data_IF_224512788235
#
_entry.id   IF_224512788235
#
_cell.length_a   1.000
_cell.length_b   1.000
_cell.length_c   1.000
_cell.angle_alpha   90.00
_cell.angle_beta   90.00
_cell.angle_gamma   90.00
#
_symmetry.space_group_name_H-M   'P 1'
#
loop_
_entity.id
_entity.type
_entity.pdbx_description
1 polymer ?
#
# COMPACT_ATOMS: atom_id res chain seq x y z
N UNK A 1 38.86 -29.88 -56.82
CA UNK A 1 38.30 -29.07 -56.61
C UNK A 1 38.40 -28.77 -55.43
N UNK A 2 39.21 -27.63 -55.00
CA UNK A 2 39.49 -27.22 -54.00
C UNK A 2 39.72 -25.78 -53.73
N UNK A 3 39.79 -24.62 -54.85
CA UNK A 3 39.73 -23.64 -54.85
C UNK A 3 38.86 -22.55 -54.49
N UNK A 4 37.40 -23.28 -54.93
CA UNK A 4 36.67 -22.36 -55.14
C UNK A 4 36.10 -21.84 -53.49
N UNK A 5 36.29 -22.98 -52.63
CA UNK A 5 35.93 -22.60 -51.45
C UNK A 5 36.42 -22.03 -50.37
N UNK A 6 37.65 -21.51 -50.36
CA UNK A 6 38.37 -20.49 -50.66
C UNK A 6 38.44 -19.37 -50.90
N UNK A 7 38.12 -18.57 -51.96
CA UNK A 7 37.56 -17.44 -52.60
C UNK A 7 36.27 -17.11 -51.65
N UNK A 8 35.13 -18.13 -51.59
CA UNK A 8 33.85 -17.61 -51.24
C UNK A 8 34.25 -17.14 -49.73
N UNK A 9 34.76 -18.12 -48.81
CA UNK A 9 35.11 -18.39 -47.25
C UNK A 9 35.66 -16.86 -47.39
N UNK A 10 37.03 -16.10 -48.49
CA UNK A 10 37.29 -15.16 -48.12
C UNK A 10 36.68 -14.05 -48.51
N UNK A 11 35.66 -14.01 -49.28
CA UNK A 11 34.46 -13.09 -49.53
C UNK A 11 33.37 -12.98 -48.74
N UNK A 12 32.81 -13.86 -47.74
CA UNK A 12 32.50 -13.99 -46.68
C UNK A 12 33.04 -13.24 -44.95
N UNK A 13 34.46 -13.88 -45.27
CA UNK A 13 34.81 -13.20 -43.96
C UNK A 13 35.05 -11.90 -44.51
N UNK A 14 35.33 -10.97 -45.56
CA UNK A 14 35.44 -9.36 -45.69
C UNK A 14 34.14 -9.14 -45.41
N UNK A 15 33.04 -9.67 -45.91
CA UNK A 15 31.95 -8.89 -45.95
C UNK A 15 31.70 -9.30 -44.45
N UNK A 16 32.12 -10.13 -43.47
CA UNK A 16 31.81 -9.77 -41.78
C UNK A 16 32.68 -8.68 -41.49
N UNK A 17 33.49 -8.48 -42.04
CA UNK A 17 34.68 -7.60 -41.49
C UNK A 17 33.75 -6.08 -42.00
N UNK A 18 33.49 -5.67 -43.11
CA UNK A 18 32.89 -4.57 -43.40
C UNK A 18 31.63 -4.00 -42.50
N UNK A 19 30.65 -5.48 -41.87
CA UNK A 19 29.59 -5.27 -41.48
C UNK A 19 30.20 -4.48 -40.36
N UNK A 20 31.28 -5.57 -39.88
CA UNK A 20 31.93 -4.77 -37.91
C UNK A 20 32.27 -3.91 -38.01
N UNK A 21 33.03 -2.98 -38.89
CA UNK A 21 33.82 -2.00 -39.12
C UNK A 21 32.70 -0.73 -39.16
N UNK A 22 31.53 -1.07 -40.00
CA UNK A 22 30.33 -0.28 -40.46
C UNK A 22 29.70 0.03 -38.96
N UNK A 23 29.13 -0.89 -38.57
CA UNK A 23 28.31 -1.22 -37.43
C UNK A 23 28.84 -1.51 -36.17
N UNK A 24 29.95 -1.92 -35.43
CA UNK A 24 30.72 -2.64 -34.37
C UNK A 24 30.49 -1.72 -33.57
N UNK A 25 30.73 -0.25 -33.75
CA UNK A 25 30.83 0.51 -32.90
C UNK A 25 29.49 0.68 -32.17
N UNK A 26 28.27 0.94 -32.68
CA UNK A 26 26.99 1.06 -32.58
C UNK A 26 26.33 -0.09 -31.67
N UNK A 27 26.65 -0.98 -32.57
CA UNK A 27 26.50 -2.85 -31.49
C UNK A 27 27.01 -3.16 -30.37
N UNK A 28 28.38 -2.43 -30.05
CA UNK A 28 29.00 -2.69 -28.65
C UNK A 28 28.83 -1.59 -27.87
N UNK A 29 28.02 -0.19 -28.46
CA UNK A 29 27.01 0.45 -27.45
C UNK A 29 25.74 -0.20 -27.27
N UNK A 30 25.45 -0.63 -27.62
CA UNK A 30 23.75 -1.03 -27.78
C UNK A 30 23.74 -2.10 -26.57
N UNK A 31 25.12 -3.66 -26.93
CA UNK A 31 25.52 -3.73 -25.79
C UNK A 31 25.74 -3.60 -24.59
N UNK A 32 26.51 -2.51 -24.13
CA UNK A 32 26.94 -2.10 -22.94
C UNK A 32 25.69 -1.27 -22.30
N UNK A 33 24.55 -0.54 -23.01
CA UNK A 33 23.50 -0.53 -22.40
C UNK A 33 22.36 -1.59 -22.34
N UNK A 34 22.72 -2.28 -22.95
CA UNK A 34 21.25 -3.98 -22.59
C UNK A 34 22.20 -3.98 -21.29
N UNK A 35 23.70 -4.49 -21.24
CA UNK A 35 24.01 -5.61 -20.11
C UNK A 35 24.18 -4.93 -19.04
N UNK A 36 24.55 -3.44 -18.91
CA UNK A 36 24.31 -2.28 -17.85
C UNK A 36 23.59 -2.44 -16.94
N UNK A 37 22.48 -1.84 -18.12
CA UNK A 37 20.45 -2.13 -17.27
C UNK A 37 19.97 -3.09 -17.18
N UNK A 38 20.80 -4.53 -17.35
CA UNK A 38 20.62 -6.13 -16.79
C UNK A 38 21.00 -6.25 -15.81
N UNK A 39 22.51 -5.60 -15.38
CA UNK A 39 23.66 -5.25 -14.31
C UNK A 39 22.69 -5.29 -12.63
N UNK A 40 23.16 -3.75 -13.62
CA UNK A 40 21.89 -2.65 -12.48
C UNK A 40 20.33 -3.00 -11.95
N UNK A 41 19.09 -4.08 -13.07
CA UNK A 41 18.23 -4.23 -12.12
C UNK A 41 18.57 -5.21 -11.49
N UNK A 42 19.07 -6.51 -11.79
CA UNK A 42 19.62 -7.65 -10.90
C UNK A 42 20.35 -7.02 -9.30
N UNK A 43 21.18 -6.46 -9.47
CA UNK A 43 21.66 -5.72 -8.44
C UNK A 43 20.67 -5.04 -7.87
N UNK A 44 20.30 -4.13 -8.28
CA UNK A 44 18.57 -3.49 -7.44
C UNK A 44 17.74 -4.62 -7.08
N UNK A 45 17.36 -5.98 -7.35
CA UNK A 45 16.10 -6.89 -7.11
C UNK A 45 16.95 -7.91 -5.75
N UNK A 46 18.54 -8.01 -6.18
CA UNK A 46 19.49 -8.36 -5.08
C UNK A 46 19.13 -7.38 -3.74
N UNK A 47 19.49 -6.57 -3.77
CA UNK A 47 19.62 -5.94 -2.46
C UNK A 47 17.93 -5.31 -1.79
N UNK A 48 16.93 -5.16 -2.73
CA UNK A 48 15.54 -4.76 -2.49
C UNK A 48 14.69 -6.45 -1.69
N UNK A 49 15.61 -7.47 -2.46
CA UNK A 49 15.34 -8.94 -1.54
C UNK A 49 16.24 -9.43 -0.11
N UNK A 50 17.28 -8.74 -0.15
CA UNK A 50 17.68 -8.75 1.28
C UNK A 50 17.52 -7.84 2.56
N UNK A 51 16.81 -6.42 1.55
CA UNK A 51 16.36 -5.87 2.55
C UNK A 51 15.21 -6.50 3.04
N UNK A 52 13.95 -6.90 2.24
CA UNK A 52 12.79 -7.57 2.86
C UNK A 52 13.46 -8.81 3.53
N UNK A 53 14.55 -9.65 3.52
CA UNK A 53 14.69 -10.51 4.78
C UNK A 53 15.36 -10.02 5.49
N UNK A 54 15.77 -8.86 5.78
CA UNK A 54 15.95 -8.42 7.26
C UNK A 54 14.82 -7.62 8.07
N UNK A 55 14.51 -7.36 7.66
CA UNK A 55 12.54 -6.26 7.61
C UNK A 55 12.15 -7.61 7.93
N UNK A 56 11.55 -8.26 7.36
CA UNK A 56 11.20 -9.78 7.74
C UNK A 56 11.67 -9.86 9.14
N UNK A 57 12.75 -10.18 9.83
CA UNK A 57 13.43 -10.74 11.04
C UNK A 57 12.88 -9.91 11.88
N UNK A 58 12.96 -8.41 11.52
CA UNK A 58 12.64 -7.32 12.58
C UNK A 58 11.07 -7.20 12.57
N UNK A 59 9.97 -7.48 11.61
CA UNK A 59 8.50 -7.58 11.79
C UNK A 59 8.45 -9.24 12.64
N UNK A 60 8.91 -10.08 12.48
CA UNK A 60 8.74 -11.27 13.41
C UNK A 60 8.86 -10.96 15.14
N UNK A 61 9.60 -10.03 14.86
CA UNK A 61 9.99 -9.63 16.14
C UNK A 61 8.96 -8.56 17.10
N UNK A 62 8.45 -8.20 15.93
CA UNK A 62 6.91 -7.14 16.08
C UNK A 62 5.98 -8.03 16.44
N UNK A 63 5.86 -8.92 15.72
CA UNK A 63 4.57 -9.81 16.37
C UNK A 63 4.83 -10.75 17.36
N UNK A 64 6.71 -11.19 18.12
CA UNK A 64 7.02 -11.72 19.26
C UNK A 64 6.40 -10.83 20.25
N UNK A 65 6.32 -9.22 20.13
CA UNK A 65 6.10 -8.38 21.31
C UNK A 65 4.57 -8.31 21.48
N UNK A 66 4.02 -8.32 20.54
CA UNK A 66 2.64 -8.15 20.11
C UNK A 66 1.56 -9.46 21.09
N UNK A 67 2.66 -10.34 20.56
CA UNK A 67 2.23 -11.51 21.45
C UNK A 67 2.42 -11.99 23.08
N UNK A 68 3.24 -11.17 23.35
CA UNK A 68 4.19 -10.77 24.18
C UNK A 68 3.06 -10.12 25.63
N UNK A 69 2.31 -8.96 24.69
CA UNK A 69 2.07 -8.15 25.07
C UNK A 69 2.99 -6.96 25.94
N UNK A 70 4.21 -6.85 25.17
CA UNK A 70 5.15 -6.08 25.89
C UNK A 70 5.36 -5.11 24.65
N UNK A 71 4.49 -3.63 25.16
CA UNK A 71 4.75 -2.64 24.49
C UNK A 71 6.10 -1.77 24.15
N UNK A 72 6.92 -2.09 24.98
CA UNK A 72 8.37 -1.07 24.77
C UNK A 72 9.51 -1.75 23.56
N UNK A 73 9.04 -3.27 23.59
CA UNK A 73 9.75 -4.21 22.75
C UNK A 73 9.52 -4.14 21.29
N UNK A 74 7.64 -4.00 20.98
CA UNK A 74 7.36 -3.54 20.33
C UNK A 74 7.81 -2.29 19.64
N UNK A 75 7.66 -1.16 20.67
CA UNK A 75 8.14 -0.25 19.84
C UNK A 75 9.72 0.07 19.27
N UNK A 76 10.29 -0.74 20.24
CA UNK A 76 11.92 -0.72 19.70
C UNK A 76 11.95 -1.33 18.60
N UNK A 77 11.34 -2.10 18.18
CA UNK A 77 11.17 -3.03 16.92
C UNK A 77 10.82 -2.44 15.88
N UNK A 78 10.07 -1.64 16.30
CA UNK A 78 9.07 -0.74 14.82
C UNK A 78 9.73 0.44 14.44
N UNK A 79 10.84 0.67 15.70
CA UNK A 79 11.76 2.12 15.15
C UNK A 79 12.72 1.58 14.55
N UNK A 80 13.37 0.29 15.12
CA UNK A 80 14.39 -0.24 14.05
C UNK A 80 13.93 -0.73 12.49
N UNK A 81 12.99 -1.36 12.75
CA UNK A 81 12.07 -1.74 11.33
C UNK A 81 11.89 -0.33 10.35
N UNK A 82 11.56 0.71 11.31
CA UNK A 82 10.84 2.30 10.36
C UNK A 82 12.37 2.68 9.94
N UNK A 83 13.39 2.79 10.58
CA UNK A 83 14.29 3.57 10.31
C UNK A 83 15.63 2.69 9.56
N UNK A 84 15.61 1.31 9.54
CA UNK A 84 16.44 0.81 8.56
C UNK A 84 15.90 0.19 7.01
N UNK A 85 14.06 -0.24 7.25
CA UNK A 85 13.52 -0.91 6.56
C UNK A 85 12.10 0.03 6.24
N UNK A 86 12.46 1.08 6.34
CA UNK A 86 10.60 1.63 6.19
C UNK A 86 9.92 1.41 4.41
N UNK A 87 10.93 1.47 3.72
CA UNK A 87 10.45 1.22 1.89
C UNK A 87 10.40 -0.01 2.32
N UNK A 88 10.13 -0.90 2.95
CA UNK A 88 9.32 -2.49 2.62
C UNK A 88 7.78 -2.31 3.33
N UNK A 89 6.95 -3.43 2.80
CA UNK A 89 6.20 -3.48 3.14
C UNK A 89 5.53 -4.05 4.31
N UNK A 90 6.99 -4.75 4.94
CA UNK A 90 7.02 -5.24 6.34
C UNK A 90 6.93 -3.74 7.30
N UNK A 91 7.47 -2.91 7.34
CA UNK A 91 7.40 -2.14 7.99
C UNK A 91 6.35 -1.22 7.99
N UNK A 92 5.51 -1.14 6.87
CA UNK A 92 4.05 -1.02 6.65
C UNK A 92 3.16 -1.41 7.17
N UNK A 93 3.20 -2.73 7.52
CA UNK A 93 2.62 -3.94 7.74
C UNK A 93 3.08 -3.93 9.89
N UNK A 94 4.30 -3.80 9.97
CA UNK A 94 4.64 -3.19 11.63
C UNK A 94 3.65 -2.04 11.94
N UNK A 95 3.66 -0.91 11.17
CA UNK A 95 3.18 0.24 11.80
C UNK A 95 1.94 0.33 12.02
N UNK A 96 0.89 -0.54 11.65
CA UNK A 96 -0.34 -1.19 11.48
C UNK A 96 -0.84 -1.51 12.13
N UNK A 97 -0.18 -2.93 12.87
CA UNK A 97 0.01 -3.44 13.46
C UNK A 97 0.04 -3.33 15.04
N UNK A 98 1.63 -2.33 15.44
CA UNK A 98 1.48 -1.31 16.51
C UNK A 98 0.54 -0.55 16.61
N UNK A 99 0.26 0.28 15.61
CA UNK A 99 -1.04 1.15 16.12
C UNK A 99 -1.99 0.46 16.45
N UNK A 100 -2.94 -0.76 15.89
CA UNK A 100 -3.67 -1.76 16.58
C UNK A 100 -2.92 -2.13 17.97
N UNK A 101 -2.29 -2.47 18.25
CA UNK A 101 -1.55 -2.97 19.68
C UNK A 101 -1.83 -2.01 20.64
N UNK A 102 -0.61 -0.80 20.26
CA UNK A 102 -0.79 0.30 21.48
C UNK A 102 -2.12 0.94 21.56
N UNK A 103 -3.26 0.97 20.66
CA UNK A 103 -4.66 1.07 20.68
C UNK A 103 -5.17 -0.18 22.10
N UNK A 104 -4.61 -0.97 21.64
CA UNK A 104 -5.80 -1.65 22.53
C UNK A 104 -4.71 -1.91 23.65
N UNK A 105 -3.69 -1.52 24.21
CA UNK A 105 -2.83 -1.21 25.32
C UNK A 105 -3.30 0.26 25.94
N UNK A 106 -3.94 0.97 25.28
CA UNK A 106 -4.64 2.19 26.09
C UNK A 106 -3.43 3.38 25.60
N UNK A 107 -2.86 3.14 25.15
CA UNK A 107 -1.66 3.83 24.70
C UNK A 107 -1.65 4.50 23.49
N UNK A 108 -2.60 5.46 23.36
CA UNK A 108 -3.34 6.51 22.24
C UNK A 108 -2.32 7.01 21.44
N UNK A 109 -1.71 7.78 21.94
CA UNK A 109 -0.65 8.73 21.23
C UNK A 109 0.60 8.07 20.46
N UNK A 110 0.82 6.79 20.94
CA UNK A 110 1.68 5.96 20.15
C UNK A 110 1.10 5.21 19.31
N UNK A 111 -0.03 5.30 19.53
CA UNK A 111 -0.75 4.32 18.16
C UNK A 111 -1.04 5.18 17.33
N UNK A 112 -1.81 6.51 17.38
CA UNK A 112 -1.51 7.57 16.70
C UNK A 112 -0.19 7.93 15.89
N UNK A 113 1.01 7.61 16.41
CA UNK A 113 2.36 7.92 15.90
C UNK A 113 2.92 6.86 15.02
N UNK A 114 2.61 5.78 15.42
CA UNK A 114 2.56 4.41 14.15
C UNK A 114 1.63 4.47 13.43
N UNK A 115 0.11 4.98 13.08
CA UNK A 115 -0.61 5.08 12.30
C UNK A 115 0.04 6.11 11.10
N UNK A 116 0.02 6.99 12.00
CA UNK A 116 0.65 8.74 11.00
C UNK A 116 1.74 8.40 10.13
N UNK A 117 2.88 7.63 11.12
CA UNK A 117 3.76 7.24 10.42
C UNK A 117 3.16 6.14 8.78
N UNK A 118 2.68 5.49 8.86
CA UNK A 118 1.84 4.25 8.03
C UNK A 118 1.55 5.28 6.81
N UNK A 119 0.34 6.15 7.40
CA UNK A 119 -0.55 7.47 6.63
C UNK A 119 0.73 7.94 5.46
N UNK A 120 1.90 8.07 5.56
CA UNK A 120 2.41 9.26 5.26
C UNK A 120 3.73 8.24 4.72
N UNK A 121 4.45 7.65 5.11
CA UNK A 121 5.70 6.60 4.73
C UNK A 121 5.49 5.47 4.23
N UNK A 122 4.41 5.01 4.39
CA UNK A 122 3.82 3.32 3.64
C UNK A 122 4.54 3.40 1.72
N UNK A 123 4.71 2.22 1.54
CA UNK A 123 5.66 2.60 0.03
C UNK A 123 4.11 2.31 -0.45
N UNK A 124 3.07 1.38 -0.12
CA UNK A 124 1.65 0.88 -0.46
C UNK A 124 0.52 2.14 -0.28
N UNK A 125 -0.11 2.37 -1.51
CA UNK A 125 -1.59 3.47 -1.21
C UNK A 125 -2.28 3.09 -0.24
N UNK A 126 -2.87 1.45 -0.03
CA UNK A 126 -3.82 0.69 0.07
C UNK A 126 -3.57 0.71 1.74
N UNK A 127 -2.25 0.33 2.16
CA UNK A 127 -1.91 0.80 3.57
C UNK A 127 -1.82 2.10 4.19
N UNK A 128 -1.56 3.42 3.18
CA UNK A 128 -1.91 4.31 3.86
C UNK A 128 -3.03 4.66 4.18
N UNK A 129 -4.14 4.24 3.15
CA UNK A 129 -5.83 4.23 3.17
C UNK A 129 -6.00 3.60 4.61
N UNK A 130 -5.57 2.27 4.94
CA UNK A 130 -5.99 1.87 6.06
C UNK A 130 -6.01 2.43 7.18
N UNK A 131 -4.67 2.94 7.17
CA UNK A 131 -3.84 4.42 8.13
C UNK A 131 -4.65 5.34 8.22
N UNK A 132 -5.35 5.81 7.31
CA UNK A 132 -5.92 7.37 7.78
C UNK A 132 -7.55 6.50 8.06
N UNK A 133 -8.04 5.46 7.47
CA UNK A 133 -9.61 4.89 8.31
C UNK A 133 -9.03 4.62 9.41
N UNK A 134 -8.20 4.30 10.38
CA UNK A 134 -7.66 3.66 11.37
C UNK A 134 -7.63 5.47 12.36
N UNK A 135 -7.34 6.21 11.38
CA UNK A 135 -6.40 7.56 12.22
C UNK A 135 -7.72 8.21 12.24
N UNK A 136 -8.17 8.55 11.46
CA UNK A 136 -10.13 9.28 11.41
C UNK A 136 -10.60 8.27 12.62
N UNK A 137 -10.88 7.35 12.93
CA UNK A 137 -11.42 6.53 13.94
C UNK A 137 -10.74 7.20 15.46
N UNK A 138 -9.65 7.37 15.24
CA UNK A 138 -8.79 7.80 16.35
C UNK A 138 -9.23 9.25 17.03
N UNK A 139 -9.71 9.83 16.08
CA UNK A 139 -10.06 11.33 15.71
C UNK A 139 -11.51 11.32 16.13
N UNK A 140 -12.11 10.58 15.89
CA UNK A 140 -13.85 10.15 16.56
C UNK A 140 -13.61 10.45 17.47
N UNK A 141 -13.36 9.72 18.34
CA UNK A 141 -13.05 9.25 19.82
C UNK A 141 -12.62 10.47 20.38
N UNK A 142 -11.45 11.51 19.64
CA UNK A 142 -11.02 12.18 20.67
C UNK A 142 -11.47 13.27 20.23
N UNK A 143 -12.97 13.59 19.83
CA UNK A 143 -14.05 14.46 19.09
C UNK A 143 -13.18 15.81 18.37
N UNK A 144 -12.28 15.01 18.01
CA UNK A 144 -11.78 15.98 16.92
C UNK A 144 -11.91 15.86 15.35
N UNK A 145 -13.24 15.87 15.03
CA UNK A 145 -14.10 15.31 13.95
C UNK A 145 -13.45 16.51 12.44
N UNK A 146 -12.77 17.86 12.42
CA UNK A 146 -12.35 18.35 11.56
C UNK A 146 -11.34 17.91 11.38
N UNK A 147 -10.51 17.11 12.27
CA UNK A 147 -9.29 16.50 11.90
C UNK A 147 -9.14 15.15 11.05
N UNK A 148 -10.60 14.09 11.89
CA UNK A 148 -10.85 13.43 11.14
C UNK A 148 -11.37 13.55 9.66
N UNK A 149 -12.41 14.29 9.35
CA UNK A 149 -12.61 14.62 7.55
C UNK A 149 -11.17 15.05 7.08
N UNK A 150 -10.52 16.05 7.22
CA UNK A 150 -9.32 15.99 6.57
C UNK A 150 -8.83 14.54 6.61
N UNK A 151 -8.42 14.18 7.56
CA UNK A 151 -7.79 12.99 7.03
C UNK A 151 -8.38 12.06 6.05
N UNK A 152 -9.61 11.97 6.00
CA UNK A 152 -10.41 11.44 4.85
C UNK A 152 -10.73 11.90 3.54
N UNK A 153 -10.33 12.98 3.71
CA UNK A 153 -10.41 14.02 2.42
C UNK A 153 -8.70 13.81 1.51
N UNK A 154 -7.90 13.09 1.80
CA UNK A 154 -6.63 12.80 1.14
C UNK A 154 -7.03 11.50 -0.27
N UNK A 155 -6.18 11.29 -0.73
CA UNK A 155 -6.62 10.52 -2.10
C UNK A 155 -6.10 8.89 -1.36
N UNK A 156 -7.49 8.06 -2.14
CA UNK A 156 -7.21 6.51 -1.53
C UNK A 156 -7.30 5.93 -3.15
N UNK A 157 -7.19 4.49 -2.89
CA UNK A 157 -7.34 3.85 -4.10
C UNK A 157 -9.10 3.74 -4.37
N UNK A 158 -9.31 3.18 -5.45
CA UNK A 158 -11.08 3.32 -5.69
C UNK A 158 -11.73 2.64 -4.74
N UNK A 159 -11.30 0.94 -4.82
CA UNK A 159 -11.86 0.01 -3.70
C UNK A 159 -11.80 0.69 -1.99
N UNK A 160 -11.38 1.83 -1.82
CA UNK A 160 -11.49 1.99 -0.22
C UNK A 160 -12.02 3.13 -0.25
N UNK A 161 -12.86 4.35 -1.43
CA UNK A 161 -13.75 5.41 -1.54
C UNK A 161 -15.28 4.62 -0.35
N UNK A 162 -15.66 3.46 -0.58
CA UNK A 162 -17.00 3.02 0.21
C UNK A 162 -16.83 2.73 1.24
N UNK A 163 -14.96 2.42 1.86
CA UNK A 163 -14.94 2.41 3.37
C UNK A 163 -14.60 4.52 4.22
N UNK A 164 -13.97 5.12 2.94
CA UNK A 164 -13.58 6.37 3.45
C UNK A 164 -15.33 7.09 3.93
N UNK A 165 -16.33 6.54 2.67
CA UNK A 165 -17.48 6.95 2.87
C UNK A 165 -17.85 6.57 4.18
N UNK A 166 -18.30 5.02 4.18
CA UNK A 166 -18.74 5.09 5.43
C UNK A 166 -18.35 5.79 7.09
N UNK A 167 -16.71 5.58 7.05
CA UNK A 167 -16.26 6.44 8.34
C UNK A 167 -16.47 8.04 8.20
N UNK A 168 -16.61 8.42 7.12
CA UNK A 168 -17.42 9.75 6.76
C UNK A 168 -18.76 10.15 7.38
N UNK A 169 -19.50 9.04 7.24
CA UNK A 169 -20.82 8.73 7.58
C UNK A 169 -20.70 9.04 9.56
N UNK A 170 -19.99 7.73 9.70
CA UNK A 170 -19.23 7.81 11.00
C UNK A 170 -19.09 8.75 12.04
N UNK A 171 -18.11 10.28 11.26
CA UNK A 171 -17.28 11.21 12.10
C UNK A 171 -18.70 12.16 12.00
N UNK A 172 -19.85 12.05 10.83
CA UNK A 172 -21.09 13.25 10.96
C UNK A 172 -22.02 12.83 11.63
N UNK A 173 -22.35 11.67 11.53
CA UNK A 173 -23.09 10.87 12.87
C UNK A 173 -22.79 11.09 14.56
N UNK A 174 -21.41 11.11 14.82
CA UNK A 174 -20.94 11.87 15.81
C UNK A 174 -20.91 13.49 16.20
N UNK A 175 -21.15 13.77 14.88
CA UNK A 175 -21.57 15.60 15.08
C UNK A 175 -23.24 16.07 15.18
N UNK A 176 -23.94 15.12 15.05
CA UNK A 176 -25.18 15.35 15.14
C UNK A 176 -25.94 15.29 13.73
N UNK A 177 -25.11 15.01 13.10
CA UNK A 177 -25.17 15.05 11.17
C UNK A 177 -26.12 14.43 10.49
N UNK A 178 -27.12 13.97 11.28
CA UNK A 178 -27.88 12.56 11.06
C UNK A 178 -28.15 12.43 9.34
N UNK A 179 -28.58 13.63 8.71
CA UNK A 179 -29.15 13.06 7.49
C UNK A 179 -27.65 13.54 5.96
N UNK A 180 -26.54 14.07 6.61
CA UNK A 180 -25.78 14.56 5.70
C UNK A 180 -24.75 12.59 6.18
N UNK A 181 -25.05 12.27 6.95
CA UNK A 181 -24.15 10.74 7.74
C UNK A 181 -25.08 9.55 6.88
N UNK A 182 -26.37 9.98 6.89
CA UNK A 182 -27.10 8.81 6.05
C UNK A 182 -26.65 8.94 4.48
N UNK A 183 -26.38 9.97 3.81
CA UNK A 183 -26.08 10.37 2.73
C UNK A 183 -25.24 9.45 2.32
N UNK A 184 -23.57 9.89 3.46
CA UNK A 184 -22.49 8.85 2.83
C UNK A 184 -22.58 7.63 2.92
N UNK A 185 -23.48 7.10 4.03
CA UNK A 185 -23.83 5.58 4.12
C UNK A 185 -24.40 5.00 3.01
N UNK A 186 -25.19 5.49 2.73
CA UNK A 186 -26.42 5.03 1.35
C UNK A 186 -24.77 5.03 -0.23
N UNK A 187 -24.03 6.01 -0.22
CA UNK A 187 -22.71 5.95 -0.85
C UNK A 187 -22.41 4.91 -0.74
N UNK A 188 -21.61 4.48 0.21
CA UNK A 188 -20.87 3.40 0.52
C UNK A 188 -21.51 2.34 0.38
N UNK A 189 -23.02 1.90 0.81
CA UNK A 189 -23.66 0.90 0.76
C UNK A 189 -23.57 0.64 -0.92
N UNK A 190 -23.89 1.14 -1.59
CA UNK A 190 -23.89 1.45 -3.18
C UNK A 190 -22.87 1.04 -3.92
N UNK A 191 -21.94 1.14 -3.48
CA UNK A 191 -20.19 1.38 -3.94
C UNK A 191 -19.88 -0.10 -3.11
N UNK A 192 -20.02 -0.59 -2.46
CA UNK A 192 -19.89 -2.03 -1.65
C UNK A 192 -20.67 -3.47 -2.70
N UNK A 193 -19.46 -3.89 -3.03
CA UNK A 193 -19.77 -5.55 -3.76
C UNK A 193 -20.84 -5.62 -3.37
N UNK A 194 -22.00 -6.66 -3.45
CA UNK A 194 -23.42 -7.27 -2.86
C UNK A 194 -22.37 -8.34 -2.12
N UNK A 195 -21.25 -8.93 -2.20
CA UNK A 195 -21.12 -10.21 -1.88
C UNK A 195 -20.00 -9.90 -0.34
N UNK A 196 -19.50 -8.66 -0.49
CA UNK A 196 -18.50 -8.22 0.50
C UNK A 196 -19.39 -8.09 2.25
N UNK A 197 -18.76 -8.57 2.93
CA UNK A 197 -19.54 -9.12 4.31
C UNK A 197 -18.88 -7.76 4.72
N UNK A 198 -18.32 -6.42 4.82
CA UNK A 198 -18.58 -5.03 5.16
C UNK A 198 -19.97 -4.22 5.04
N UNK A 199 -20.35 -4.76 3.77
CA UNK A 199 -21.80 -4.45 3.41
C UNK A 199 -23.10 -4.00 4.17
N UNK A 200 -23.11 -5.52 4.96
CA UNK A 200 -24.10 -5.74 6.06
C UNK A 200 -23.68 -4.77 6.97
N UNK A 201 -22.41 -4.44 7.74
CA UNK A 201 -22.20 -3.18 8.84
C UNK A 201 -22.89 -1.89 8.76
N UNK A 202 -23.15 -1.74 7.25
CA UNK A 202 -22.93 -0.51 6.68
C UNK A 202 -24.58 -0.46 6.36
N UNK A 203 -25.61 -1.58 6.01
CA UNK A 203 -26.59 -1.77 6.12
C UNK A 203 -27.09 -2.09 7.41
N UNK A 204 -26.83 -2.15 8.67
CA UNK A 204 -26.90 -1.98 10.02
C UNK A 204 -26.91 -0.43 10.27
N UNK A 205 -25.97 0.30 9.70
CA UNK A 205 -25.74 1.61 10.38
C UNK A 205 -26.65 2.42 9.35
N UNK A 206 -27.71 2.36 8.19
CA UNK A 206 -28.70 2.20 7.44
C UNK A 206 -29.65 2.33 8.30
N UNK A 207 -30.37 0.77 8.72
CA UNK A 207 -31.09 0.00 9.45
C UNK A 207 -31.63 1.47 10.52
N UNK A 208 -30.36 1.39 11.40
CA UNK A 208 -30.51 2.16 12.69
C UNK A 208 -30.80 3.94 12.15
N UNK A 209 -30.95 4.34 10.70
CA UNK A 209 -30.96 5.60 10.66
C UNK A 209 -32.85 5.95 9.86
N UNK A 210 -33.28 4.24 10.34
CA UNK A 210 -34.68 4.15 9.45
C UNK A 210 -34.64 4.34 7.66
N UNK A 211 -33.49 3.66 7.30
CA UNK A 211 -33.30 3.58 5.89
C UNK A 211 -33.40 1.94 5.42
N UNK A 212 -34.06 0.86 4.61
CA UNK A 212 -34.16 -0.19 4.54
C UNK A 212 -33.24 -0.55 3.27
N UNK A 213 -32.01 -0.63 3.42
CA UNK A 213 -31.00 -0.73 2.12
C UNK A 213 -31.65 -1.48 0.91
N UNK A 214 -32.25 -2.34 1.65
CA UNK A 214 -32.92 -3.40 -0.22
C UNK A 214 -33.93 -2.37 -0.89
N UNK A 215 -34.27 -1.17 -0.68
CA UNK A 215 -34.48 -0.28 -1.25
C UNK A 215 -33.75 0.59 -2.46
N UNK A 216 -32.57 0.62 -1.80
CA UNK A 216 -31.93 1.36 -2.58
C UNK A 216 -30.63 0.12 -3.63
N UNK A 217 -31.53 -0.97 -3.87
CA UNK A 217 -31.38 -1.57 -4.93
C UNK A 217 -32.37 -1.94 -5.96
N UNK A 218 -33.68 -1.10 -5.42
CA UNK A 218 -34.64 -0.74 -6.55
C UNK A 218 -34.36 -0.04 -7.48
N UNK A 219 -33.82 1.22 -6.85
CA UNK A 219 -34.47 2.21 -7.76
C UNK A 219 -32.48 2.38 -9.17
N UNK A 220 -31.98 1.10 -9.75
CA UNK A 220 -31.19 1.16 -10.39
C UNK A 220 -31.45 0.48 -11.30
N UNK A 221 -33.29 -0.09 -12.05
CA UNK A 221 -33.53 -0.24 -12.91
C UNK A 221 -34.70 0.60 -13.56
#
# INVERSE_FOLDING_TARGET
>A
MAKHLDLEEQEQIDQIKHFWAQYGNWISWVLIVVFGSFAAWNGWNYWQRTQGVKAAALYDEVDRAVLARDTERLERALADLQSGFGGTTFASQAALLAGKTLFDAGQVDKARAALTWASEKSGDPSYKAVARLRLAALDVEAQAFDQALKTLDASVPKSFEPLVADRRGDVLMAQGKTDEARAQYQAAWKALGERTEYRRLVEVKLAALGVDAASLSSTAR
#
